data_IF_037179564926
#
_entry.id   IF_037179564926
#
_cell.length_a   1.000
_cell.length_b   1.000
_cell.length_c   1.000
_cell.angle_alpha   90.00
_cell.angle_beta   90.00
_cell.angle_gamma   90.00
#
_symmetry.space_group_name_H-M   'P 1'
#
loop_
_entity.id
_entity.type
_entity.pdbx_description
1 polymer ?
#
# COMPACT_ATOMS: atom_id res chain seq x y z
N UNK A 1 -27.65 35.76 36.34
CA UNK A 1 -28.08 34.26 35.87
C UNK A 1 -26.78 33.99 36.93
N UNK A 2 -26.82 33.41 38.12
CA UNK A 2 -25.83 32.89 38.95
C UNK A 2 -25.78 31.20 38.42
N UNK A 3 -24.28 31.34 37.61
CA UNK A 3 -23.75 30.21 37.07
C UNK A 3 -22.36 29.48 38.76
N UNK A 4 -23.50 29.17 39.82
CA UNK A 4 -22.74 28.43 40.53
C UNK A 4 -22.66 27.10 40.06
N UNK A 5 -21.69 26.45 39.65
CA UNK A 5 -21.29 25.22 39.06
C UNK A 5 -21.95 24.53 40.48
N UNK A 6 -22.96 23.39 40.67
CA UNK A 6 -23.26 22.85 41.84
C UNK A 6 -21.98 21.97 42.16
N UNK A 7 -21.41 21.58 43.30
CA UNK A 7 -20.55 20.62 43.70
C UNK A 7 -20.49 19.22 43.26
N UNK A 8 -21.99 19.04 43.28
CA UNK A 8 -22.45 17.71 42.78
C UNK A 8 -22.42 17.40 41.32
N UNK A 9 -22.46 18.31 40.44
CA UNK A 9 -22.18 18.14 38.50
C UNK A 9 -20.90 18.66 39.01
N UNK A 10 -19.94 19.32 39.40
CA UNK A 10 -18.55 19.05 39.12
C UNK A 10 -17.76 17.84 39.60
N UNK A 11 -18.50 17.32 40.56
CA UNK A 11 -17.91 15.93 41.32
C UNK A 11 -17.99 15.39 40.39
N UNK A 12 -19.38 14.90 39.54
CA UNK A 12 -19.73 13.83 38.41
C UNK A 12 -18.99 14.23 37.20
N UNK A 13 -18.59 15.03 36.85
CA UNK A 13 -17.81 16.00 35.66
C UNK A 13 -16.40 15.17 35.65
N UNK A 14 -15.54 15.23 36.85
CA UNK A 14 -14.57 14.61 37.61
C UNK A 14 -15.10 13.47 37.68
N UNK A 15 -15.82 12.66 38.16
CA UNK A 15 -15.78 11.04 37.62
C UNK A 15 -15.62 10.03 36.70
N UNK A 16 -16.70 11.21 35.73
CA UNK A 16 -16.53 10.73 34.47
C UNK A 16 -15.60 10.77 33.33
N UNK A 17 -14.62 12.17 33.43
CA UNK A 17 -13.25 12.15 33.31
C UNK A 17 -12.09 11.17 33.90
N UNK A 18 -12.41 10.74 34.74
CA UNK A 18 -11.57 9.22 35.14
C UNK A 18 -11.87 8.53 34.98
N UNK A 19 -13.26 7.99 34.49
CA UNK A 19 -13.67 6.57 34.61
C UNK A 19 -13.73 6.36 33.01
N UNK A 20 -13.70 7.23 32.08
CA UNK A 20 -13.58 6.91 30.38
C UNK A 20 -12.51 6.04 30.16
N UNK A 21 -12.69 5.40 29.50
CA UNK A 21 -11.77 4.14 28.88
C UNK A 21 -10.62 5.09 27.66
N UNK A 22 -10.39 6.23 27.56
CA UNK A 22 -9.82 6.95 26.85
C UNK A 22 -8.42 7.56 27.73
N UNK A 23 -7.38 7.89 27.54
CA UNK A 23 -6.09 8.70 27.72
C UNK A 23 -6.88 10.41 27.60
N UNK A 24 -6.84 11.14 29.05
CA UNK A 24 -7.34 12.06 29.21
C UNK A 24 -5.88 12.86 29.84
N UNK A 25 -5.10 13.78 29.35
CA UNK A 25 -3.60 14.60 29.74
C UNK A 25 -4.20 16.27 29.41
N UNK A 26 -4.09 17.18 30.49
CA UNK A 26 -4.11 18.45 30.29
C UNK A 26 -2.94 19.17 30.98
N UNK A 27 -2.15 19.83 30.01
CA UNK A 27 -1.26 20.25 30.20
C UNK A 27 -1.10 22.00 29.38
N UNK A 28 -0.25 22.98 30.31
CA UNK A 28 -0.01 24.53 30.26
C UNK A 28 0.82 24.85 28.85
N UNK A 29 1.19 26.16 28.67
CA UNK A 29 2.23 26.19 27.79
C UNK A 29 3.04 25.65 27.65
N UNK A 30 3.85 25.79 28.80
CA UNK A 30 5.29 25.20 29.37
C UNK A 30 5.30 23.36 29.19
N UNK A 31 4.07 23.09 28.98
CA UNK A 31 3.89 21.12 28.97
C UNK A 31 3.74 20.61 30.23
N UNK A 32 3.61 21.38 31.32
CA UNK A 32 3.38 20.86 32.66
C UNK A 32 1.89 20.52 32.93
N UNK A 33 1.95 19.24 33.01
CA UNK A 33 0.66 18.25 33.57
C UNK A 33 0.12 19.14 34.66
N UNK A 34 -1.53 19.30 34.19
CA UNK A 34 -2.63 19.73 35.15
C UNK A 34 -3.33 18.78 35.39
N UNK A 35 -3.85 17.64 34.31
CA UNK A 35 -4.92 16.65 34.68
C UNK A 35 -4.75 15.33 33.67
N UNK A 36 -4.24 14.23 35.03
CA UNK A 36 -3.90 12.84 34.27
C UNK A 36 -5.28 11.87 35.01
N UNK A 37 -5.63 11.36 33.68
CA UNK A 37 -6.94 10.15 34.35
C UNK A 37 -6.47 8.91 34.72
N UNK A 38 -7.28 8.03 35.36
CA UNK A 38 -7.21 7.13 35.66
C UNK A 38 -6.41 5.97 34.57
N UNK A 39 -7.19 5.97 33.13
CA UNK A 39 -6.22 5.30 31.94
C UNK A 39 -5.10 5.75 31.66
N UNK A 40 -4.19 7.19 32.31
CA UNK A 40 -3.37 7.31 31.76
C UNK A 40 -2.18 6.68 33.06
N UNK A 41 -3.25 6.63 33.98
CA UNK A 41 -2.20 6.09 35.29
C UNK A 41 -1.87 4.26 35.13
N UNK A 42 -3.30 3.81 34.36
CA UNK A 42 -2.59 2.30 34.56
C UNK A 42 -1.96 2.04 33.18
N UNK A 43 -2.20 2.63 32.05
CA UNK A 43 -1.24 2.61 31.26
C UNK A 43 0.13 2.69 31.03
N UNK A 44 0.28 3.53 31.48
CA UNK A 44 1.91 4.55 32.00
C UNK A 44 2.84 3.87 33.35
N UNK A 45 2.00 3.65 34.54
CA UNK A 45 2.34 3.20 35.83
C UNK A 45 2.14 4.50 36.42
N UNK A 46 2.29 5.54 36.21
CA UNK A 46 2.39 7.20 36.60
C UNK A 46 1.06 7.57 37.10
N UNK A 47 1.13 7.39 38.49
CA UNK A 47 0.35 7.85 39.71
C UNK A 47 -0.04 9.51 39.08
N UNK A 48 -1.04 9.74 39.45
CA UNK A 48 -1.72 11.02 39.25
C UNK A 48 -0.96 12.14 39.74
N UNK A 49 -0.39 12.23 41.06
CA UNK A 49 0.53 13.03 41.99
C UNK A 49 1.79 13.24 41.71
N UNK A 50 2.21 12.14 40.79
CA UNK A 50 3.89 12.19 40.04
C UNK A 50 4.21 13.00 39.13
N UNK A 51 2.85 12.76 38.45
CA UNK A 51 2.10 12.90 36.76
C UNK A 51 2.28 14.62 37.00
N UNK A 52 1.19 15.38 37.93
CA UNK A 52 0.97 16.76 38.00
C UNK A 52 2.30 17.76 38.26
N UNK A 53 2.36 18.53 37.26
CA UNK A 53 3.22 19.37 37.50
C UNK A 53 4.55 19.21 37.01
N UNK A 54 4.51 18.17 36.59
CA UNK A 54 5.82 17.31 35.74
C UNK A 54 5.69 17.65 34.27
N UNK A 55 6.43 17.66 33.60
CA UNK A 55 7.06 17.95 32.19
C UNK A 55 6.32 17.06 31.77
N UNK A 56 5.17 17.01 30.62
CA UNK A 56 4.91 16.13 29.41
C UNK A 56 5.82 14.99 28.85
N UNK A 57 7.33 15.80 28.72
CA UNK A 57 8.54 15.60 28.03
C UNK A 57 9.21 14.89 28.74
N UNK A 58 9.29 14.79 29.84
CA UNK A 58 10.21 14.19 31.14
C UNK A 58 9.36 12.93 31.31
N UNK A 59 7.64 12.80 31.38
CA UNK A 59 7.12 11.89 31.74
C UNK A 59 7.44 10.55 30.33
N UNK A 60 7.18 10.88 28.85
CA UNK A 60 7.42 10.75 28.06
C UNK A 60 8.45 11.13 26.99
N UNK A 61 10.07 10.24 27.38
CA UNK A 61 11.07 11.19 26.69
C UNK A 61 10.91 10.45 25.32
N UNK A 62 10.38 9.40 24.65
CA UNK A 62 10.39 9.14 23.54
C UNK A 62 9.18 9.73 22.30
N UNK A 63 8.87 10.99 23.07
CA UNK A 63 7.75 11.50 22.11
C UNK A 63 8.84 12.42 21.40
N UNK A 64 8.86 12.23 20.13
CA UNK A 64 9.62 13.81 19.22
C UNK A 64 8.85 14.86 19.37
N UNK A 65 8.97 15.59 20.43
CA UNK A 65 9.34 16.86 20.65
C UNK A 65 9.25 17.58 19.55
N UNK A 66 10.18 17.59 18.83
CA UNK A 66 9.77 18.65 17.74
C UNK A 66 8.54 18.69 16.92
N UNK A 67 8.20 17.24 16.58
CA UNK A 67 6.79 17.27 15.83
C UNK A 67 5.54 17.62 16.50
N UNK A 68 5.78 17.14 17.92
CA UNK A 68 4.55 17.39 19.10
C UNK A 68 4.56 18.92 19.64
N UNK A 69 5.72 19.72 19.39
CA UNK A 69 5.28 21.34 19.37
C UNK A 69 5.19 22.26 18.49
N UNK A 70 4.90 20.60 17.31
CA UNK A 70 4.30 22.17 15.50
C UNK A 70 3.16 21.67 16.14
N UNK A 71 2.59 20.49 16.38
CA UNK A 71 0.74 20.11 16.93
C UNK A 71 0.57 21.33 17.64
N UNK A 72 0.95 21.14 18.82
CA UNK A 72 0.59 22.11 19.71
C UNK A 72 0.23 23.61 19.55
N UNK A 73 0.89 24.34 18.82
CA UNK A 73 1.39 25.18 18.34
C UNK A 73 0.69 25.74 17.39
N UNK A 74 0.04 24.67 16.31
CA UNK A 74 -1.10 24.79 15.12
C UNK A 74 -2.36 24.31 16.28
N UNK A 75 -2.69 23.93 17.09
CA UNK A 75 -3.77 24.03 17.82
C UNK A 75 -3.96 25.44 18.91
N UNK A 76 -3.22 26.06 19.08
CA UNK A 76 -3.23 27.22 20.06
C UNK A 76 -3.26 27.99 19.47
N UNK A 77 -2.57 28.15 17.50
CA UNK A 77 -2.69 29.29 16.75
C UNK A 77 -3.86 29.77 15.95
N UNK A 78 -4.41 28.32 15.62
CA UNK A 78 -5.66 28.68 14.96
C UNK A 78 -6.97 27.78 15.57
N UNK A 79 -6.81 27.61 16.97
CA UNK A 79 -8.26 27.28 18.26
C UNK A 79 -9.03 26.13 17.65
N UNK A 80 -8.50 25.19 16.66
CA UNK A 80 -8.96 24.01 15.95
C UNK A 80 -8.23 22.71 17.01
N UNK A 81 -9.08 22.14 16.88
CA UNK A 81 -8.41 20.32 17.24
C UNK A 81 -7.62 20.18 16.34
N UNK A 82 -6.77 18.95 16.48
CA UNK A 82 -5.49 18.69 15.86
C UNK A 82 -5.59 17.20 15.60
N UNK A 83 -5.95 16.36 14.84
CA UNK A 83 -5.44 14.61 14.94
C UNK A 83 -4.93 14.21 14.58
N UNK A 84 -4.23 12.65 15.04
CA UNK A 84 -3.60 12.23 14.45
C UNK A 84 -4.08 10.45 14.11
N UNK A 85 -3.67 10.00 13.81
CA UNK A 85 -4.09 8.41 13.32
C UNK A 85 -3.22 7.83 13.31
N UNK A 86 -3.79 6.33 13.91
CA UNK A 86 -2.46 5.23 13.91
C UNK A 86 -2.12 4.90 12.78
N UNK A 87 -2.48 5.03 11.84
CA UNK A 87 -1.80 4.58 10.10
C UNK A 87 -0.70 5.26 9.91
N UNK A 88 -0.68 6.69 10.39
CA UNK A 88 0.14 8.04 9.99
C UNK A 88 1.53 7.65 11.18
N UNK A 89 0.66 7.70 12.43
CA UNK A 89 2.04 7.71 13.56
C UNK A 89 1.45 6.39 14.33
N UNK A 90 1.83 5.18 14.85
CA UNK A 90 1.10 4.10 15.15
C UNK A 90 0.66 4.35 17.08
N UNK A 91 1.76 5.01 17.24
CA UNK A 91 1.35 5.56 18.88
C UNK A 91 2.35 6.62 18.74
N UNK A 92 1.95 8.01 20.10
CA UNK A 92 2.16 8.88 20.47
C UNK A 92 3.49 8.65 21.82
N UNK A 93 2.60 7.41 22.61
CA UNK A 93 3.61 7.37 23.95
C UNK A 93 3.66 5.27 23.52
N UNK A 94 4.61 5.22 24.53
CA UNK A 94 4.80 3.86 23.81
C UNK A 94 4.04 2.84 25.31
N UNK A 95 2.91 2.53 25.15
CA UNK A 95 1.82 1.81 26.46
C UNK A 95 2.06 0.20 25.65
N UNK A 96 2.19 -0.31 26.73
CA UNK A 96 2.16 -1.69 26.71
C UNK A 96 0.78 -2.44 26.29
N UNK A 97 1.10 -3.27 25.37
CA UNK A 97 -0.55 -3.83 24.87
C UNK A 97 -1.17 -4.77 26.34
N UNK A 98 -1.87 -4.85 26.97
CA UNK A 98 -2.58 -5.55 27.93
C UNK A 98 -3.39 -6.76 27.32
N UNK A 99 -3.67 -6.76 26.16
CA UNK A 99 -4.38 -7.48 25.62
C UNK A 99 -3.73 -9.03 25.73
N UNK A 100 -3.95 -9.76 26.17
CA UNK A 100 -2.98 -10.74 26.19
C UNK A 100 -3.13 -12.51 25.51
N UNK A 101 -4.07 -12.25 24.37
CA UNK A 101 -4.31 -13.52 23.57
C UNK A 101 -3.94 -13.34 21.83
N UNK A 102 -4.22 -12.34 21.98
CA UNK A 102 -3.75 -11.91 20.37
C UNK A 102 -3.05 -11.20 19.82
N UNK A 103 -2.38 -10.58 20.74
CA UNK A 103 -1.18 -9.07 20.04
C UNK A 103 0.05 -10.19 20.22
N UNK A 104 0.55 -9.91 18.67
CA UNK A 104 2.11 -10.14 18.40
C UNK A 104 2.73 -8.16 18.95
N UNK A 105 1.49 -7.45 19.21
CA UNK A 105 2.11 -6.42 19.17
C UNK A 105 2.42 -5.61 20.28
N UNK A 106 3.79 -5.14 20.61
CA UNK A 106 4.44 -4.85 21.96
C UNK A 106 3.50 -3.90 22.55
N UNK A 107 3.12 -2.79 21.29
CA UNK A 107 2.29 -1.32 22.19
C UNK A 107 0.97 -1.34 21.85
N UNK A 108 0.36 -0.54 22.25
CA UNK A 108 -0.76 -0.04 22.19
C UNK A 108 -1.32 0.92 20.82
N UNK A 109 -1.72 0.32 19.80
CA UNK A 109 -2.30 1.65 18.76
C UNK A 109 -2.95 2.53 19.05
N UNK A 110 -2.79 3.78 19.03
CA UNK A 110 -3.37 4.77 19.28
C UNK A 110 -4.11 6.18 18.36
N UNK A 111 -4.69 6.38 18.34
CA UNK A 111 -5.49 8.05 17.36
C UNK A 111 -5.15 8.65 18.94
N UNK A 112 -4.76 9.70 18.44
CA UNK A 112 -5.17 11.42 19.48
C UNK A 112 -5.61 12.53 18.61
N UNK A 113 -6.26 12.94 19.43
CA UNK A 113 -6.95 14.36 19.63
C UNK A 113 -6.52 15.50 20.27
N UNK A 114 -5.62 16.57 19.59
CA UNK A 114 -5.46 17.74 20.68
C UNK A 114 -6.16 18.87 20.65
N UNK A 115 -6.54 19.56 21.76
CA UNK A 115 -7.88 20.08 21.38
C UNK A 115 -7.26 21.69 23.06
N UNK A 116 -7.61 22.93 22.12
CA UNK A 116 -7.05 24.33 22.91
C UNK A 116 -8.55 24.09 24.26
N UNK A 117 -8.11 24.42 25.66
CA UNK A 117 -8.74 24.44 26.80
C UNK A 117 -8.92 26.27 27.04
N UNK A 118 -10.14 26.58 27.02
CA UNK A 118 -10.33 28.33 27.09
C UNK A 118 -10.30 28.65 28.50
N UNK A 119 -9.64 29.74 29.00
CA UNK A 119 -9.71 29.94 30.51
C UNK A 119 -11.34 31.04 30.46
N UNK A 120 -11.81 31.84 31.50
CA UNK A 120 -12.97 32.81 31.77
C UNK A 120 -12.79 33.79 30.84
N UNK A 121 -11.56 34.35 30.31
CA UNK A 121 -11.08 35.62 29.25
C UNK A 121 -11.00 35.13 27.80
N UNK A 122 -11.68 33.99 27.80
CA UNK A 122 -11.89 33.31 26.55
C UNK A 122 -10.03 32.93 25.42
N UNK A 123 -9.62 33.07 26.26
CA UNK A 123 -8.00 32.98 25.69
C UNK A 123 -7.64 31.69 25.77
N UNK A 124 -6.78 30.58 25.07
CA UNK A 124 -6.08 29.22 24.87
C UNK A 124 -5.28 29.43 26.30
N UNK A 125 -5.57 28.93 27.26
CA UNK A 125 -4.58 28.58 28.48
C UNK A 125 -4.04 27.17 28.29
N UNK A 126 -4.52 26.36 28.13
CA UNK A 126 -4.20 24.83 28.09
C UNK A 126 -4.71 24.13 27.09
N UNK A 127 -4.01 22.80 26.93
CA UNK A 127 -4.36 22.06 25.72
C UNK A 127 -4.64 20.70 26.36
N UNK A 128 -5.66 19.69 26.02
CA UNK A 128 -6.22 18.74 25.99
C UNK A 128 -5.73 17.94 25.21
N UNK A 129 -4.81 16.64 25.48
CA UNK A 129 -4.75 15.76 24.50
C UNK A 129 -6.16 14.48 25.21
N UNK A 130 -6.24 13.76 24.23
CA UNK A 130 -7.36 12.39 24.60
C UNK A 130 -6.37 11.58 23.63
N UNK A 131 -5.85 10.27 24.23
CA UNK A 131 -5.49 9.18 23.76
C UNK A 131 -6.46 7.78 23.69
N UNK A 132 -6.91 7.39 22.37
CA UNK A 132 -7.79 6.49 21.86
C UNK A 132 -7.22 5.27 21.80
N UNK A 133 -7.48 4.22 22.43
CA UNK A 133 -6.81 2.57 22.35
C UNK A 133 -7.44 2.05 21.45
N UNK A 134 -7.37 2.37 19.57
CA UNK A 134 -7.70 1.64 18.97
C UNK A 134 -6.59 0.44 18.49
N UNK A 135 -6.23 -0.50 19.43
CA UNK A 135 -5.40 -1.52 19.31
C UNK A 135 -5.96 -2.80 18.10
N UNK A 136 -7.47 -3.07 18.88
CA UNK A 136 -8.51 -3.91 17.87
C UNK A 136 -8.67 -3.46 16.80
N UNK A 137 -8.78 -2.55 16.27
CA UNK A 137 -9.20 -1.61 15.21
C UNK A 137 -8.00 -1.93 14.09
N UNK A 138 -6.78 -1.46 14.61
CA UNK A 138 -5.04 -1.97 13.68
C UNK A 138 -5.12 -3.21 13.96
N UNK A 139 -5.35 -4.14 15.39
CA UNK A 139 -5.07 -5.82 14.74
C UNK A 139 -5.97 -6.40 13.22
N UNK A 140 -7.01 -5.95 13.54
CA UNK A 140 -8.27 -6.55 12.83
C UNK A 140 -7.84 -5.71 11.42
N UNK A 141 -7.21 -4.69 10.95
CA UNK A 141 -7.42 -3.97 9.87
C UNK A 141 -5.88 -4.54 9.35
N UNK A 142 -5.09 -5.42 10.25
CA UNK A 142 -3.19 -5.73 9.82
C UNK A 142 -4.21 -7.41 9.09
N UNK A 143 -5.05 -8.37 9.81
CA UNK A 143 -5.24 -9.74 9.63
C UNK A 143 -5.85 -9.71 8.28
N UNK A 144 -6.81 -8.82 8.04
CA UNK A 144 -8.29 -8.68 6.89
C UNK A 144 -6.55 -8.10 5.90
N UNK A 145 -5.99 -7.15 5.97
CA UNK A 145 -4.51 -7.23 4.37
C UNK A 145 -4.44 -8.17 4.49
N UNK A 146 -3.80 -8.88 5.64
CA UNK A 146 -3.12 -10.48 5.54
C UNK A 146 -3.75 -11.43 5.15
N UNK A 147 -5.04 -11.82 5.03
CA UNK A 147 -6.05 -12.61 4.72
C UNK A 147 -6.22 -12.08 2.96
N UNK A 148 -6.54 -10.74 3.09
CA UNK A 148 -7.06 -10.26 1.62
C UNK A 148 -5.58 -10.83 0.76
N UNK A 149 -4.31 -10.48 1.19
CA UNK A 149 -3.12 -10.77 0.48
C UNK A 149 -2.64 -12.21 -0.03
N UNK A 150 -3.15 -13.41 0.91
CA UNK A 150 -3.09 -14.73 1.30
C UNK A 150 -4.12 -15.43 0.10
N UNK A 151 -5.30 -14.31 0.09
CA UNK A 151 -6.02 -14.84 -1.01
C UNK A 151 -5.81 -14.52 -2.28
N UNK A 152 -5.06 -13.57 -2.53
CA UNK A 152 -4.49 -13.12 -3.64
C UNK A 152 -3.52 -14.16 -4.32
N UNK A 153 -2.42 -14.51 -3.11
CA UNK A 153 -1.49 -15.08 -3.67
C UNK A 153 -2.31 -16.51 -4.25
N UNK A 154 -3.24 -16.95 -3.49
CA UNK A 154 -3.80 -18.36 -3.53
C UNK A 154 -4.85 -18.86 -4.67
N UNK A 155 -5.16 -17.07 -5.61
CA UNK A 155 -5.47 -16.75 -7.02
C UNK A 155 -4.87 -16.62 -8.07
N UNK A 156 -3.12 -17.93 -8.21
CA UNK A 156 -2.43 -17.61 -8.93
C UNK A 156 -2.38 -17.21 -10.54
N UNK A 157 -4.00 -17.06 -11.43
CA UNK A 157 -4.40 -16.78 -12.61
C UNK A 157 -4.94 -15.50 -12.39
N UNK A 158 -5.00 -15.23 -13.58
CA UNK A 158 -6.11 -13.87 -14.26
C UNK A 158 -7.17 -14.55 -14.64
N UNK A 159 -8.44 -14.02 -14.03
CA UNK A 159 -9.49 -14.43 -14.20
C UNK A 159 -10.22 -14.14 -15.66
N UNK A 160 -10.09 -13.24 -16.49
CA UNK A 160 -10.20 -13.44 -17.50
C UNK A 160 -9.41 -13.64 -18.86
N UNK A 161 -8.34 -14.02 -18.55
CA UNK A 161 -7.55 -14.35 -19.86
C UNK A 161 -6.64 -16.03 -19.19
N UNK A 162 -7.02 -16.34 -17.90
CA UNK A 162 -6.71 -17.86 -17.03
C UNK A 162 -4.99 -17.70 -17.60
N UNK A 163 -3.92 -16.53 -17.76
CA UNK A 163 -2.99 -16.64 -17.68
C UNK A 163 -2.45 -16.35 -16.04
N UNK A 164 -1.45 -16.40 -15.71
CA UNK A 164 -0.92 -16.04 -14.18
C UNK A 164 -1.42 -14.50 -14.18
N UNK A 165 -1.67 -14.71 -12.85
CA UNK A 165 -1.59 -12.93 -12.51
C UNK A 165 -0.98 -12.60 -12.31
N UNK A 166 -0.41 -10.89 -12.05
CA UNK A 166 0.98 -9.71 -11.71
C UNK A 166 1.73 -10.62 -10.86
N UNK A 167 0.72 -11.02 -9.86
CA UNK A 167 1.52 -11.33 -8.80
C UNK A 167 2.39 -12.51 -8.38
N UNK A 168 1.61 -13.65 -9.26
CA UNK A 168 2.53 -14.91 -9.08
C UNK A 168 3.27 -15.05 -10.49
N UNK A 169 3.38 -14.18 -11.63
CA UNK A 169 3.82 -13.55 -12.56
C UNK A 169 5.58 -13.51 -12.28
N UNK A 170 5.39 -11.92 -11.22
CA UNK A 170 6.51 -11.41 -10.71
C UNK A 170 7.37 -12.43 -9.71
N UNK A 171 6.57 -13.14 -8.84
CA UNK A 171 7.02 -14.13 -7.96
C UNK A 171 7.84 -15.40 -8.88
N UNK A 172 7.21 -16.14 -10.01
CA UNK A 172 8.53 -16.69 -10.63
C UNK A 172 9.35 -15.93 -11.17
N UNK A 173 9.31 -14.91 -11.72
CA UNK A 173 10.90 -13.96 -12.52
C UNK A 173 11.48 -13.72 -11.19
N UNK A 174 11.18 -13.58 -10.11
CA UNK A 174 11.94 -13.58 -8.43
C UNK A 174 13.30 -14.74 -8.79
N UNK A 175 12.16 -16.54 -8.55
CA UNK A 175 13.01 -17.19 -8.56
C UNK A 175 13.51 -17.78 -9.33
N UNK A 176 13.30 -17.19 -10.56
CA UNK A 176 13.97 -17.16 -11.62
C UNK A 176 15.48 -16.82 -12.23
N UNK A 177 15.39 -14.98 -11.57
CA UNK A 177 16.50 -14.47 -11.08
C UNK A 177 17.73 -14.93 -10.00
N UNK A 178 16.56 -15.64 -8.95
CA UNK A 178 17.95 -16.34 -7.99
C UNK A 178 18.37 -17.42 -8.65
N UNK A 179 17.53 -18.20 -9.22
CA UNK A 179 18.22 -19.42 -10.28
C UNK A 179 19.61 -19.15 -11.18
N UNK A 180 19.24 -17.56 -11.88
CA UNK A 180 20.21 -17.20 -13.10
C UNK A 180 21.33 -16.99 -12.38
N UNK A 181 21.42 -16.40 -10.72
CA UNK A 181 22.04 -15.99 -10.12
C UNK A 181 23.08 -17.28 -10.07
N UNK A 182 22.80 -18.20 -9.33
CA UNK A 182 23.27 -19.17 -8.88
C UNK A 182 23.94 -20.57 -9.67
N UNK A 183 23.19 -20.40 -11.05
CA UNK A 183 23.11 -21.53 -11.90
C UNK A 183 24.12 -20.61 -13.14
N UNK A 184 24.29 -19.39 -13.48
CA UNK A 184 24.20 -18.49 -14.99
C UNK A 184 23.56 -18.88 -15.83
N UNK A 185 22.08 -19.55 -15.56
CA UNK A 185 21.45 -19.95 -16.44
C UNK A 185 20.77 -18.63 -17.27
N UNK A 186 20.70 -18.96 -18.40
CA UNK A 186 19.77 -17.59 -19.83
C UNK A 186 18.64 -17.69 -19.31
N UNK A 187 17.73 -16.66 -19.50
CA UNK A 187 16.73 -16.42 -19.28
C UNK A 187 16.10 -14.76 -20.19
N UNK A 188 15.14 -15.11 -20.83
CA UNK A 188 14.56 -13.76 -21.44
C UNK A 188 13.42 -13.50 -21.12
N UNK A 189 12.67 -12.15 -20.55
CA UNK A 189 11.60 -11.51 -20.34
C UNK A 189 11.00 -11.04 -21.72
N UNK A 190 9.91 -11.29 -21.77
CA UNK A 190 8.87 -10.19 -22.97
C UNK A 190 7.85 -9.74 -22.83
N UNK A 191 7.73 -8.02 -22.19
CA UNK A 191 7.01 -7.43 -22.25
C UNK A 191 5.53 -7.30 -23.56
N UNK A 192 4.77 -6.79 -23.38
CA UNK A 192 4.01 -6.35 -24.21
C UNK A 192 2.82 -6.00 -24.46
N UNK A 193 2.07 -5.17 -25.01
CA UNK A 193 0.93 -4.28 -25.06
C UNK A 193 0.05 -4.50 -26.36
N UNK A 194 -1.13 -4.46 -26.66
CA UNK A 194 -2.26 -4.42 -27.21
C UNK A 194 -2.46 -2.79 -27.97
N UNK A 195 -1.86 -2.78 -29.22
CA UNK A 195 -1.59 -1.51 -29.76
C UNK A 195 -3.21 -0.79 -29.33
N UNK A 196 -3.20 0.20 -29.35
CA UNK A 196 -4.61 1.28 -29.78
C UNK A 196 -5.75 0.36 -28.71
N UNK A 197 -5.66 -0.35 -27.55
CA UNK A 197 -6.31 -1.11 -27.10
C UNK A 197 -7.75 -0.03 -26.73
N UNK A 198 -7.74 0.95 -26.25
CA UNK A 198 -8.30 1.95 -26.31
C UNK A 198 -9.53 2.47 -26.79
N UNK A 199 -8.96 2.60 -28.29
CA UNK A 199 -9.65 2.53 -29.58
C UNK A 199 -10.14 1.95 -29.59
N UNK A 200 -10.53 0.74 -28.96
CA UNK A 200 -11.00 -0.69 -29.31
C UNK A 200 -12.17 -0.88 -28.56
N UNK A 201 -11.80 -0.72 -27.17
CA UNK A 201 -12.86 0.11 -26.14
C UNK A 201 -14.10 1.19 -26.51
N UNK A 202 -13.59 2.35 -26.87
CA UNK A 202 -14.54 3.26 -27.81
C UNK A 202 -14.89 3.00 -28.96
N UNK A 203 -14.53 2.12 -29.68
CA UNK A 203 -15.43 1.62 -30.93
C UNK A 203 -16.11 0.86 -30.68
N UNK A 204 -16.00 -0.44 -29.65
CA UNK A 204 -16.90 -2.02 -29.69
C UNK A 204 -16.82 -1.74 -29.05
N UNK A 205 -16.76 -1.44 -27.44
CA UNK A 205 -17.35 -1.40 -26.32
C UNK A 205 -16.50 -2.31 -25.09
N UNK A 206 -16.36 -2.23 -24.26
CA UNK A 206 -15.30 -3.22 -22.98
C UNK A 206 -15.87 -4.58 -23.43
N UNK A 207 -16.66 -4.84 -23.93
CA UNK A 207 -17.08 -6.10 -23.72
C UNK A 207 -16.09 -6.80 -25.20
N UNK A 208 -16.12 -6.42 -26.33
CA UNK A 208 -15.26 -6.97 -27.23
C UNK A 208 -13.87 -6.28 -26.87
N UNK A 209 -13.02 -5.63 -25.93
CA UNK A 209 -12.12 -5.22 -25.44
C UNK A 209 -11.84 -6.43 -24.71
N UNK A 210 -12.53 -6.98 -23.90
CA UNK A 210 -12.38 -8.76 -23.20
C UNK A 210 -12.29 -9.26 -24.13
N UNK A 211 -12.43 -10.20 -25.02
CA UNK A 211 -12.67 -10.62 -26.24
C UNK A 211 -11.64 -10.58 -26.94
N UNK A 212 -11.04 -9.39 -27.16
CA UNK A 212 -9.97 -9.14 -27.35
C UNK A 212 -8.22 -9.56 -26.57
N UNK A 213 -8.49 -9.39 -25.57
CA UNK A 213 -7.52 -9.99 -24.45
C UNK A 213 -7.54 -11.16 -24.16
N UNK A 214 -8.76 -12.04 -24.45
CA UNK A 214 -8.88 -13.37 -24.12
C UNK A 214 -8.14 -13.84 -25.61
N UNK A 215 -8.42 -13.43 -27.01
CA UNK A 215 -7.72 -14.04 -27.94
C UNK A 215 -6.12 -13.77 -27.74
N UNK A 216 -5.94 -13.05 -27.47
CA UNK A 216 -3.97 -12.29 -27.39
C UNK A 216 -3.60 -13.72 -26.42
N UNK A 217 -4.36 -13.78 -25.07
CA UNK A 217 -3.84 -14.97 -24.11
C UNK A 217 -4.10 -15.70 -24.56
N UNK A 218 -4.83 -16.84 -25.12
CA UNK A 218 -4.91 -17.93 -26.01
C UNK A 218 -3.74 -18.09 -27.24
N UNK A 219 -3.19 -17.01 -27.80
CA UNK A 219 -1.97 -17.05 -28.61
C UNK A 219 -0.77 -16.99 -27.64
N UNK A 220 -0.57 -16.47 -26.82
CA UNK A 220 0.21 -16.40 -25.98
C UNK A 220 0.29 -17.54 -25.64
N UNK A 221 -1.13 -18.45 -25.29
CA UNK A 221 -0.82 -20.15 -24.56
C UNK A 221 -0.46 -21.25 -25.79
N UNK A 222 -0.68 -20.82 -27.03
CA UNK A 222 -0.31 -21.27 -28.36
C UNK A 222 1.18 -21.40 -28.84
N UNK A 223 1.29 -20.45 -28.20
CA UNK A 223 3.18 -20.39 -28.56
C UNK A 223 4.26 -20.13 -27.33
N UNK A 224 3.74 -20.60 -26.02
CA UNK A 224 4.69 -21.07 -24.88
C UNK A 224 4.85 -22.28 -25.16
N UNK A 225 6.31 -22.80 -23.96
CA UNK A 225 6.33 -24.01 -23.52
C UNK A 225 5.54 -24.16 -21.98
N UNK A 226 5.89 -25.68 -21.85
CA UNK A 226 5.46 -26.08 -20.59
C UNK A 226 6.31 -25.13 -19.19
N UNK A 227 7.70 -24.75 -19.73
CA UNK A 227 8.18 -24.36 -19.01
C UNK A 227 8.27 -22.83 -19.09
N UNK A 228 7.64 -22.22 -19.62
CA UNK A 228 7.90 -20.80 -20.15
C UNK A 228 6.43 -19.97 -18.93
N UNK A 229 6.48 -19.07 -18.63
CA UNK A 229 5.67 -18.61 -17.82
C UNK A 229 5.13 -17.30 -18.04
N UNK A 230 3.57 -17.49 -18.60
CA UNK A 230 3.00 -16.56 -19.12
C UNK A 230 2.10 -15.61 -18.12
N UNK A 231 2.19 -14.55 -18.04
CA UNK A 231 1.14 -13.77 -17.07
C UNK A 231 0.60 -12.20 -17.96
N UNK A 232 -0.66 -12.02 -17.08
CA UNK A 232 -1.37 -10.28 -16.99
C UNK A 232 -0.66 -9.93 -16.20
N UNK A 233 0.08 -8.69 -16.94
CA UNK A 233 0.52 -7.78 -16.32
C UNK A 233 -0.07 -6.79 -16.12
N UNK A 234 -1.13 -5.99 -16.76
CA UNK A 234 -1.68 -4.97 -16.40
C UNK A 234 -3.14 -4.82 -17.02
N UNK A 235 -3.72 -4.08 -17.58
CA UNK A 235 -4.87 -4.20 -18.38
C UNK A 235 -4.57 -5.06 -19.64
N UNK A 236 -4.11 -4.15 -20.72
CA UNK A 236 -3.95 -4.79 -21.80
C UNK A 236 -2.29 -5.00 -21.75
N UNK A 237 -1.41 -5.11 -20.79
CA UNK A 237 -0.19 -5.61 -20.79
C UNK A 237 -0.23 -6.96 -20.18
N UNK A 238 0.83 -7.60 -21.14
CA UNK A 238 1.39 -8.97 -20.78
C UNK A 238 2.81 -9.20 -20.57
N UNK A 239 3.20 -9.91 -19.87
CA UNK A 239 4.78 -10.14 -19.65
C UNK A 239 5.08 -11.76 -19.58
N UNK A 240 5.69 -12.31 -20.77
CA UNK A 240 6.19 -14.01 -20.93
C UNK A 240 7.86 -13.91 -20.18
N UNK A 241 8.05 -14.45 -19.44
CA UNK A 241 9.45 -15.26 -18.98
C UNK A 241 10.01 -16.58 -19.78
N UNK A 242 10.76 -16.69 -20.31
CA UNK A 242 11.31 -17.76 -20.99
C UNK A 242 12.83 -18.24 -20.44
N UNK A 243 12.48 -19.21 -19.23
CA UNK A 243 13.73 -19.66 -19.09
C UNK A 243 14.55 -20.63 -19.86
N UNK A 244 16.03 -20.73 -19.58
CA UNK A 244 16.76 -21.44 -20.58
C UNK A 244 17.03 -20.32 -22.25
N UNK A 245 16.32 -19.11 -22.21
CA UNK A 245 16.37 -18.79 -23.64
C UNK A 245 16.99 -17.24 -23.52
N UNK A 246 18.37 -17.46 -24.01
CA UNK A 246 18.94 -15.95 -24.21
C UNK A 246 18.20 -15.07 -25.20
N UNK A 247 18.66 -13.96 -25.46
CA UNK A 247 17.81 -12.57 -25.56
C UNK A 247 17.62 -13.21 -26.92
N UNK A 248 18.60 -13.67 -27.91
CA UNK A 248 18.14 -13.97 -29.64
C UNK A 248 17.23 -14.97 -29.94
N UNK A 249 17.11 -16.05 -28.62
CA UNK A 249 15.90 -17.04 -28.75
C UNK A 249 14.32 -16.29 -28.18
N UNK A 250 14.49 -15.08 -27.10
CA UNK A 250 13.33 -14.14 -26.68
C UNK A 250 12.98 -13.51 -28.05
N UNK A 251 13.46 -13.01 -28.99
CA UNK A 251 13.56 -12.22 -29.86
C UNK A 251 12.56 -12.92 -31.20
N UNK A 252 13.19 -14.52 -31.14
CA UNK A 252 12.19 -15.17 -32.21
C UNK A 252 11.23 -15.83 -31.67
N UNK A 253 10.79 -15.54 -30.29
CA UNK A 253 9.59 -15.92 -29.68
C UNK A 253 8.78 -14.78 -29.78
N UNK A 254 9.31 -13.37 -29.31
CA UNK A 254 7.86 -12.39 -29.84
C UNK A 254 7.95 -11.93 -31.02
N UNK A 255 9.11 -11.97 -32.21
CA UNK A 255 8.20 -12.29 -33.44
C UNK A 255 7.37 -13.24 -34.23
N UNK A 256 7.72 -14.69 -33.48
CA UNK A 256 6.45 -15.14 -33.62
C UNK A 256 4.76 -14.74 -33.38
N UNK A 257 4.46 -14.42 -32.04
CA UNK A 257 3.73 -13.98 -31.54
C UNK A 257 2.90 -13.02 -31.80
N UNK A 258 3.91 -11.65 -32.31
CA UNK A 258 3.56 -10.42 -33.23
C UNK A 258 2.87 -10.93 -34.20
N UNK A 259 3.43 -11.66 -35.21
CA UNK A 259 2.68 -12.40 -36.11
C UNK A 259 1.51 -13.24 -36.14
N UNK A 260 1.55 -13.88 -35.59
CA UNK A 260 0.34 -14.53 -34.78
C UNK A 260 -0.80 -13.37 -34.44
N UNK A 261 -0.75 -12.70 -33.51
CA UNK A 261 -1.35 -11.77 -33.17
C UNK A 261 -2.16 -11.01 -34.36
N UNK A 262 -0.73 -10.42 -35.26
CA UNK A 262 -1.45 -9.32 -36.25
C UNK A 262 -2.14 -10.18 -37.35
N UNK A 263 -2.25 -11.95 -37.65
CA UNK A 263 -2.79 -12.11 -37.89
C UNK A 263 -4.36 -12.67 -38.08
N UNK A 264 -4.55 -12.88 -36.65
CA UNK A 264 -6.08 -13.10 -35.98
C UNK A 264 -6.86 -12.28 -36.25
N UNK A 265 -8.55 -12.78 -36.19
CA UNK A 265 -9.85 -11.67 -36.63
C UNK A 265 -10.04 -12.20 -35.48
N UNK A 266 -10.57 -10.91 -34.51
CA UNK A 266 -11.58 -11.53 -33.32
C UNK A 266 -13.06 -10.92 -33.93
N UNK A 267 -14.26 -11.92 -33.38
CA UNK A 267 -15.37 -11.96 -33.98
C UNK A 267 -16.31 -11.53 -33.03
N UNK A 268 -16.52 -10.29 -33.01
CA UNK A 268 -17.68 -9.54 -31.62
C UNK A 268 -18.88 -9.32 -32.61
N UNK A 269 -19.99 -9.78 -32.05
CA UNK A 269 -21.36 -9.00 -32.50
C UNK A 269 -21.35 -8.97 -34.36
N UNK A 270 -20.40 -9.99 -34.64
CA UNK A 270 -20.66 -10.00 -35.93
C UNK A 270 -20.02 -9.12 -36.86
N UNK A 271 -19.09 -8.02 -35.98
CA UNK A 271 -17.43 -7.41 -36.40
C UNK A 271 -16.76 -7.95 -36.28
N UNK A 272 -15.73 -7.95 -37.50
CA UNK A 272 -13.90 -8.53 -37.29
C UNK A 272 -13.10 -7.24 -36.83
N UNK A 273 -12.88 -7.57 -35.13
CA UNK A 273 -11.50 -6.82 -35.09
C UNK A 273 -10.27 -7.41 -35.26
N UNK A 274 -9.71 -6.92 -35.68
CA UNK A 274 -8.24 -6.85 -35.50
C UNK A 274 -7.39 -5.65 -34.85
N UNK A 275 -6.30 -6.47 -34.12
CA UNK A 275 -5.29 -5.89 -33.45
C UNK A 275 -3.45 -6.15 -33.48
N UNK A 276 -2.96 -5.42 -33.19
CA UNK A 276 -1.74 -5.33 -33.09
C UNK A 276 -0.89 -5.70 -31.73
N UNK A 277 0.29 -5.64 -31.39
CA UNK A 277 0.92 -5.72 -30.22
C UNK A 277 2.15 -5.10 -30.22
N UNK A 278 2.80 -4.18 -29.18
CA UNK A 278 4.23 -3.75 -29.34
C UNK A 278 5.08 -4.88 -28.32
N UNK A 279 6.35 -4.86 -28.76
CA UNK A 279 6.68 -6.19 -27.70
C UNK A 279 7.99 -5.58 -27.29
N UNK A 280 8.78 -5.69 -26.38
CA UNK A 280 9.83 -5.27 -25.67
C UNK A 280 10.51 -6.47 -25.15
N UNK A 281 11.80 -7.24 -25.33
CA UNK A 281 12.53 -8.15 -24.89
C UNK A 281 13.65 -7.95 -24.41
N UNK A 282 14.17 -8.46 -23.10
CA UNK A 282 15.05 -7.81 -22.15
C UNK A 282 15.90 -9.67 -21.92
N UNK A 283 16.62 -9.84 -21.41
CA UNK A 283 17.54 -10.73 -21.00
C UNK A 283 18.58 -10.63 -19.62
N UNK A 284 18.55 -11.59 -18.78
CA UNK A 284 19.74 -11.46 -18.03
C UNK A 284 21.49 -11.48 -18.19
N UNK A 285 21.33 -11.52 -19.35
CA UNK A 285 22.86 -11.56 -19.69
C UNK A 285 23.80 -10.64 -19.40
N UNK A 286 23.17 -9.31 -18.89
CA UNK A 286 23.79 -7.69 -18.60
C UNK A 286 23.37 -8.15 -16.96
N UNK A 287 24.83 -7.52 -16.88
CA UNK A 287 24.64 -7.82 -14.95
C UNK A 287 23.17 -6.67 -14.35
N UNK A 288 22.52 -7.38 -13.98
CA UNK A 288 21.38 -6.43 -13.05
C UNK A 288 21.25 -7.03 -11.97
N UNK A 289 20.97 -5.68 -10.93
CA UNK A 289 21.69 -6.02 -9.93
C UNK A 289 20.00 -6.29 -8.91
N UNK A 290 19.09 -6.48 -9.39
CA UNK A 290 17.69 -7.16 -8.93
C UNK A 290 16.62 -7.43 -10.31
N UNK A 291 15.57 -8.41 -10.20
CA UNK A 291 15.34 -8.66 -10.85
C UNK A 291 13.96 -7.30 -11.52
N UNK A 292 13.78 -6.56 -10.65
CA UNK A 292 13.07 -5.00 -11.34
C UNK A 292 13.54 -4.24 -12.21
N UNK A 293 15.04 -4.51 -12.71
CA UNK A 293 15.81 -3.85 -13.16
C UNK A 293 15.81 -4.89 -15.21
N UNK A 294 15.40 -6.22 -14.89
CA UNK A 294 14.97 -6.73 -16.04
C UNK A 294 13.90 -6.09 -16.67
N UNK A 295 12.77 -5.79 -15.48
CA UNK A 295 11.51 -5.66 -16.02
C UNK A 295 11.30 -4.26 -16.74
N UNK A 296 12.03 -3.29 -16.26
CA UNK A 296 12.16 -1.84 -16.52
C UNK A 296 12.74 -1.93 -17.58
N UNK A 297 14.08 -2.79 -18.06
CA UNK A 297 14.39 -2.68 -19.85
C UNK A 297 13.60 -3.03 -20.62
N UNK A 298 12.98 -3.94 -20.00
CA UNK A 298 12.08 -4.70 -21.14
C UNK A 298 10.61 -3.81 -21.39
N UNK A 299 10.86 -3.24 -20.37
CA UNK A 299 9.42 -1.78 -20.35
C UNK A 299 9.76 -0.99 -21.29
N UNK A 300 11.08 -0.45 -21.21
CA UNK A 300 11.98 0.55 -21.94
C UNK A 300 12.09 0.04 -23.37
N UNK A 301 11.99 -1.11 -23.79
CA UNK A 301 12.05 -1.67 -25.03
C UNK A 301 11.00 -1.71 -25.88
N UNK A 302 9.77 -2.25 -25.04
CA UNK A 302 8.49 -2.00 -25.43
C UNK A 302 8.00 -0.50 -25.47
N UNK A 303 8.03 0.51 -24.52
CA UNK A 303 7.97 1.76 -24.81
C UNK A 303 8.86 2.69 -26.18
N UNK A 304 10.10 1.75 -26.89
CA UNK A 304 10.65 2.07 -28.26
C UNK A 304 9.83 1.33 -28.99
N UNK A 305 8.94 0.22 -29.06
CA UNK A 305 8.44 -0.27 -29.63
C UNK A 305 6.92 0.66 -30.27
N UNK A 306 6.85 0.86 -29.14
CA UNK A 306 5.28 1.80 -29.49
C UNK A 306 5.35 3.56 -29.68
N UNK A 307 6.91 3.98 -29.78
CA UNK A 307 7.19 5.08 -30.44
C UNK A 307 7.41 5.10 -31.28
N UNK A 308 8.58 4.16 -32.00
CA UNK A 308 8.86 3.73 -33.25
C UNK A 308 7.74 2.83 -34.21
N UNK A 309 6.49 3.52 -34.28
CA UNK A 309 5.74 2.91 -35.32
C UNK A 309 4.25 1.44 -34.49
N UNK A 310 4.79 0.97 -33.45
CA UNK A 310 4.20 -0.51 -33.30
C UNK A 310 4.55 -1.15 -33.91
N UNK A 311 3.53 -1.74 -33.83
CA UNK A 311 3.62 -3.91 -33.83
C UNK A 311 4.68 -4.06 -34.31
N UNK A 312 6.05 -4.46 -33.23
CA UNK A 312 7.43 -4.75 -33.69
C UNK A 312 7.84 -5.33 -32.49
N UNK A 313 8.68 -5.64 -32.42
CA UNK A 313 10.00 -6.10 -31.14
C UNK A 313 10.98 -5.42 -31.36
N UNK A 314 11.10 -4.82 -29.76
CA UNK A 314 12.52 -3.80 -29.79
C UNK A 314 13.75 -4.66 -29.09
N UNK A 315 14.47 -5.04 -28.69
CA UNK A 315 15.22 -5.19 -28.02
C UNK A 315 15.80 -4.40 -26.69
N UNK A 316 16.36 -4.67 -25.69
CA UNK A 316 17.06 -3.48 -24.93
C UNK A 316 18.19 -3.28 -25.06
N UNK A 317 19.01 -2.56 -24.99
CA UNK A 317 20.52 -2.04 -24.79
C UNK A 317 21.08 -2.73 -24.54
#
# INVERSE_FOLDING_TARGET
MNDRIDIKELHWLLTIAQSIDVGVVVFDRDYQVQVWNTFMENRSGVVPSDATQQSFFSLFPEVNQAWFRRKVESVMTLGTPAFTIWEQRPYLVHFKNYQPITGQEDFMYQNTTLFPLRAINNEISHICLVIYDVTDVATHAHQLQGANRQLQLLSSTDRLTGLYNRGHWEESLKNEYARHRRYDSAASLVMFDIDHFKRINDTYGHQAGDHVIQRVADSVREHIRDVDIAGRYGGEEFAVLLPGTPKAGGRVFAERLRKAVEAQEVLHDGQKIRCTISLGVADLSQPTADYKQLIERADQALYSSKGNGRNQVTLDE
#
